data_IF_399007876061
#
_entry.id   IF_399007876061
#
_cell.length_a   1.000
_cell.length_b   1.000
_cell.length_c   1.000
_cell.angle_alpha   90.00
_cell.angle_beta   90.00
_cell.angle_gamma   90.00
#
_symmetry.space_group_name_H-M   'P 1'
#
loop_
_entity.id
_entity.type
_entity.pdbx_description
1 polymer ?
#
# COMPACT_ATOMS: atom_id res chain seq x y z
N UNK A 1 1.01 -21.79 2.40
CA UNK A 1 1.44 -21.23 1.13
C UNK A 1 1.54 -19.68 2.10
N UNK A 2 3.03 -19.90 2.81
CA UNK A 2 3.51 -18.72 3.72
C UNK A 2 3.66 -17.09 3.17
N UNK A 3 3.79 -17.07 1.88
CA UNK A 3 4.13 -15.56 1.44
C UNK A 3 2.38 -15.44 0.74
N UNK A 4 1.52 -15.82 0.53
CA UNK A 4 -0.18 -15.71 0.49
C UNK A 4 -0.40 -14.98 1.61
N UNK A 5 -0.16 -16.18 2.57
CA UNK A 5 -0.66 -15.76 4.27
C UNK A 5 -0.31 -14.28 4.83
N UNK A 6 1.37 -13.83 4.89
CA UNK A 6 1.69 -12.56 5.09
C UNK A 6 1.63 -11.65 4.33
N UNK A 7 1.38 -11.35 2.44
CA UNK A 7 1.38 -10.58 2.03
C UNK A 7 0.74 -10.13 0.84
N UNK A 8 -0.23 -11.55 1.22
CA UNK A 8 -1.37 -11.81 0.30
C UNK A 8 -2.66 -10.38 0.65
N UNK A 9 -3.47 -10.21 -0.51
CA UNK A 9 -4.56 -9.48 -0.39
C UNK A 9 -5.59 -9.79 0.97
N UNK A 10 -6.29 -8.90 1.81
CA UNK A 10 -7.17 -8.94 2.43
C UNK A 10 -8.63 -8.55 2.35
N UNK A 11 -9.45 -9.12 2.44
CA UNK A 11 -10.98 -8.67 2.66
C UNK A 11 -10.85 -7.38 3.26
N UNK A 12 -11.42 -5.99 3.02
CA UNK A 12 -11.42 -5.25 3.90
C UNK A 12 -12.73 -5.06 4.75
N UNK A 13 -13.79 -6.00 4.08
CA UNK A 13 -14.70 -6.19 5.77
C UNK A 13 -14.46 -7.42 6.72
N UNK A 14 -13.38 -8.32 5.84
CA UNK A 14 -12.52 -9.52 6.66
C UNK A 14 -11.53 -9.70 7.21
N UNK A 15 -10.84 -8.86 7.01
CA UNK A 15 -9.29 -8.90 7.61
C UNK A 15 -8.54 -10.48 7.86
N UNK A 16 -9.42 -10.99 8.06
CA UNK A 16 -9.28 -12.99 8.36
C UNK A 16 -9.15 -13.72 6.77
N UNK A 17 -10.01 -13.09 5.71
CA UNK A 17 -10.23 -13.86 4.51
C UNK A 17 -8.94 -13.22 3.84
N UNK A 18 -8.00 -14.09 3.52
CA UNK A 18 -6.73 -14.00 2.67
C UNK A 18 -7.28 -14.73 1.09
N UNK A 19 -6.46 -13.50 0.21
CA UNK A 19 -7.20 -13.78 -1.55
C UNK A 19 -5.43 -14.16 -1.52
N UNK A 20 -4.84 -15.41 -2.76
CA UNK A 20 -3.25 -15.39 -3.15
C UNK A 20 -2.97 -14.02 -3.83
N UNK A 21 -2.05 -13.67 -3.95
CA UNK A 21 -1.46 -13.07 -4.91
C UNK A 21 -1.33 -13.17 -6.26
N UNK A 22 -2.05 -11.76 -7.44
CA UNK A 22 -1.62 -12.50 -8.24
C UNK A 22 -0.31 -12.55 -9.38
N UNK A 23 -0.12 -13.76 -9.85
CA UNK A 23 1.27 -14.05 -10.18
C UNK A 23 1.86 -13.73 -11.38
N UNK A 24 0.32 -13.22 -12.10
CA UNK A 24 0.18 -12.27 -13.36
C UNK A 24 0.94 -11.31 -13.26
N UNK A 25 1.17 -10.42 -12.02
CA UNK A 25 1.91 -9.01 -11.70
C UNK A 25 3.19 -9.21 -11.17
N UNK A 26 4.05 -8.68 -12.08
CA UNK A 26 5.40 -8.38 -11.70
C UNK A 26 5.52 -8.33 -10.11
N UNK A 27 5.18 -7.35 -9.78
CA UNK A 27 5.09 -7.00 -8.18
C UNK A 27 4.97 -7.97 -7.50
N UNK A 28 4.35 -9.25 -7.59
CA UNK A 28 3.96 -9.94 -7.00
C UNK A 28 5.50 -10.94 -6.85
N UNK A 29 6.44 -11.47 -7.40
CA UNK A 29 7.41 -11.85 -8.04
C UNK A 29 8.29 -10.92 -7.26
N UNK A 30 8.45 -9.70 -7.17
CA UNK A 30 9.34 -9.11 -6.32
C UNK A 30 9.18 -9.22 -4.91
N UNK A 31 7.49 -9.28 -4.30
CA UNK A 31 7.77 -9.31 -2.73
C UNK A 31 8.34 -10.70 -2.49
N UNK A 32 7.89 -11.97 -3.26
CA UNK A 32 8.74 -13.14 -2.96
C UNK A 32 9.89 -12.69 -2.97
N UNK A 33 10.81 -12.80 -4.16
CA UNK A 33 12.11 -12.26 -3.92
C UNK A 33 12.77 -11.55 -2.75
N UNK A 34 12.13 -10.33 -2.98
CA UNK A 34 12.63 -9.53 -1.39
C UNK A 34 11.89 -10.33 -0.28
N UNK A 35 11.23 -11.23 0.13
CA UNK A 35 10.93 -11.23 1.58
C UNK A 35 11.93 -12.58 1.14
N UNK A 36 12.11 -13.60 0.46
CA UNK A 36 13.10 -14.76 0.73
C UNK A 36 14.61 -14.21 1.23
N UNK A 37 15.05 -12.56 0.44
CA UNK A 37 16.41 -11.89 0.93
C UNK A 37 15.88 -11.51 2.38
N UNK A 38 15.06 -11.52 2.67
CA UNK A 38 14.30 -10.91 4.65
C UNK A 38 14.96 -12.29 5.11
N UNK A 39 14.60 -13.30 4.85
CA UNK A 39 14.71 -14.54 5.22
C UNK A 39 15.98 -15.26 5.41
N UNK A 40 16.54 -15.14 4.70
CA UNK A 40 18.36 -15.32 4.54
C UNK A 40 19.13 -14.12 5.35
N UNK A 41 18.71 -12.78 4.78
CA UNK A 41 19.56 -11.24 5.72
C UNK A 41 19.41 -11.57 7.18
N UNK A 42 18.45 -12.09 7.65
CA UNK A 42 18.12 -12.42 9.52
C UNK A 42 19.09 -13.07 9.49
N UNK A 43 19.69 -14.25 8.91
CA UNK A 43 20.81 -15.15 9.33
C UNK A 43 22.61 -14.32 8.90
N UNK A 44 22.29 -13.12 8.50
CA UNK A 44 23.88 -12.70 8.29
C UNK A 44 23.79 -11.43 8.86
N UNK A 45 25.06 -11.10 9.61
CA UNK A 45 24.86 -9.46 9.92
C UNK A 45 24.85 -7.97 9.21
N UNK A 46 24.95 -8.39 8.27
CA UNK A 46 24.27 -7.20 7.20
C UNK A 46 23.10 -6.43 7.02
N UNK A 47 23.13 -5.20 8.01
CA UNK A 47 21.25 -4.89 7.58
C UNK A 47 21.06 -3.82 6.92
N UNK A 48 22.47 -3.48 5.70
CA UNK A 48 21.48 -2.52 4.96
C UNK A 48 20.52 -3.25 3.78
N UNK A 49 21.14 -4.88 3.33
CA UNK A 49 20.43 -5.44 2.55
C UNK A 49 19.26 -5.94 2.96
N UNK A 50 18.55 -5.59 4.42
CA UNK A 50 17.64 -6.26 4.89
C UNK A 50 16.99 -5.09 4.62
N UNK A 51 17.34 -3.50 4.93
CA UNK A 51 16.03 -2.14 4.39
C UNK A 51 16.04 -1.96 2.75
N UNK A 52 16.34 -2.45 2.17
CA UNK A 52 16.49 -2.43 0.54
C UNK A 52 15.48 -3.43 0.60
N UNK A 53 15.13 -4.74 1.12
CA UNK A 53 14.00 -5.65 0.87
C UNK A 53 12.87 -5.59 1.92
N UNK A 54 12.81 -5.00 2.55
CA UNK A 54 11.83 -4.31 2.93
C UNK A 54 11.49 -3.07 2.33
N UNK A 55 11.51 -1.86 1.74
CA UNK A 55 11.61 -1.30 0.77
C UNK A 55 10.71 -1.75 -0.82
N UNK A 56 11.47 -2.87 -1.34
CA UNK A 56 10.94 -3.32 -2.09
C UNK A 56 9.64 -4.34 -1.97
N UNK A 57 9.35 -4.43 -1.03
CA UNK A 57 8.31 -5.48 0.09
C UNK A 57 7.19 -4.38 -0.03
N UNK A 58 7.05 -3.38 0.25
CA UNK A 58 5.96 -2.35 0.84
C UNK A 58 5.84 -1.40 -0.74
N UNK A 59 6.82 -0.91 -1.26
CA UNK A 59 6.87 0.02 -2.69
C UNK A 59 6.10 -1.32 -3.37
N UNK A 60 6.24 -2.67 -3.36
CA UNK A 60 5.68 -3.61 -4.82
C UNK A 60 4.15 -3.85 -4.07
N UNK A 61 3.66 -3.64 -2.68
CA UNK A 61 2.69 -3.81 -2.20
C UNK A 61 1.36 -2.61 -2.31
N UNK A 62 2.46 -1.72 -2.71
CA UNK A 62 1.97 0.29 -2.89
C UNK A 62 1.10 -0.15 -4.38
N UNK A 63 2.35 -0.84 -5.14
CA UNK A 63 1.81 -0.76 -6.88
C UNK A 63 0.59 -1.91 -6.59
N UNK A 64 0.88 -2.80 -6.42
CA UNK A 64 -0.66 -3.74 -6.26
C UNK A 64 -2.05 -3.15 -6.00
N UNK A 65 -1.66 -2.14 -4.89
CA UNK A 65 -2.68 -1.56 -4.30
C UNK A 65 -3.21 -0.14 -5.46
N UNK A 66 -2.74 0.22 -6.22
CA UNK A 66 -2.58 0.74 -7.30
C UNK A 66 -3.27 0.75 -8.73
N UNK A 67 -3.01 -0.84 -8.81
CA UNK A 67 -2.85 -1.19 -10.41
C UNK A 67 -2.87 -2.68 -10.04
N UNK A 68 -3.23 -3.48 -8.92
CA UNK A 68 -2.72 -5.03 -9.04
C UNK A 68 -3.47 -5.78 -9.35
N UNK A 69 -4.93 -5.12 -9.80
CA UNK A 69 -6.01 -6.18 -10.06
C UNK A 69 -5.88 -5.64 -11.81
N UNK A 70 -5.47 -7.51 -12.36
CA UNK A 70 -5.49 -7.21 -14.19
C UNK A 70 -6.81 -8.15 -14.49
N UNK A 71 -7.21 -7.45 -15.09
CA UNK A 71 -8.38 -7.55 -15.73
C UNK A 71 -8.51 -7.85 -17.05
N UNK A 72 -8.37 -9.09 -18.01
CA UNK A 72 -8.28 -9.25 -19.53
C UNK A 72 -9.69 -9.65 -19.76
N UNK A 73 -10.34 -9.08 -20.83
CA UNK A 73 -11.58 -9.36 -21.82
C UNK A 73 -11.51 -9.35 -23.01
N UNK A 74 -12.12 -9.89 -23.64
CA UNK A 74 -11.76 -10.07 -24.92
C UNK A 74 -12.87 -9.01 -26.09
N UNK A 75 -11.80 -8.50 -26.89
CA UNK A 75 -11.84 -7.17 -28.00
C UNK A 75 -11.82 -8.05 -29.03
N UNK A 76 -13.44 -7.80 -30.21
CA UNK A 76 -13.25 -8.28 -31.85
C UNK A 76 -13.79 -9.24 -31.74
N UNK A 77 -14.85 -9.75 -31.30
CA UNK A 77 -15.12 -10.89 -31.27
C UNK A 77 -14.49 -12.09 -30.94
N UNK A 78 -12.97 -12.22 -29.81
CA UNK A 78 -12.63 -13.14 -29.40
C UNK A 78 -11.46 -13.07 -30.35
N UNK A 79 -11.16 -12.08 -30.86
CA UNK A 79 -9.76 -11.89 -32.18
C UNK A 79 -8.48 -11.21 -31.23
N UNK A 80 -8.65 -10.89 -30.27
CA UNK A 80 -8.33 -9.79 -29.49
C UNK A 80 -8.32 -9.78 -28.39
N UNK A 81 -7.58 -9.60 -26.87
CA UNK A 81 -7.32 -9.13 -25.76
C UNK A 81 -7.42 -8.06 -25.17
N UNK A 82 -8.14 -7.25 -24.86
CA UNK A 82 -7.66 -6.07 -23.70
C UNK A 82 -7.39 -5.99 -22.41
N UNK A 83 -6.08 -5.45 -22.06
CA UNK A 83 -5.68 -6.18 -20.69
C UNK A 83 -6.03 -4.57 -19.73
N UNK A 84 -6.98 -4.38 -18.57
CA UNK A 84 -6.90 -3.23 -18.01
C UNK A 84 -6.42 -3.47 -16.41
N UNK A 85 -5.39 -2.80 -15.91
CA UNK A 85 -4.75 -2.62 -14.47
C UNK A 85 -5.64 -2.02 -13.80
N UNK A 86 -6.53 -2.05 -12.14
CA UNK A 86 -7.26 -1.76 -11.50
C UNK A 86 -6.13 -1.63 -10.38
N UNK A 87 -6.90 -0.68 -9.46
CA UNK A 87 -6.61 -0.88 -7.83
C UNK A 87 -7.15 -2.04 -7.60
N UNK A 88 -6.29 -2.33 -6.52
CA UNK A 88 -6.51 -3.72 -5.85
C UNK A 88 -6.98 -3.04 -4.42
N UNK A 89 -8.23 -2.46 -3.65
CA UNK A 89 -8.31 -2.26 -2.83
C UNK A 89 -8.50 -3.31 -1.03
N UNK A 90 -8.20 -4.59 -2.05
CA UNK A 90 -7.69 -5.83 -0.59
C UNK A 90 -6.80 -5.79 -0.17
N UNK A 91 -5.57 -5.13 -0.72
CA UNK A 91 -4.01 -5.03 -0.46
C UNK A 91 -4.12 -4.11 0.74
N UNK A 92 -4.81 -3.31 0.76
CA UNK A 92 -5.33 -1.94 2.10
C UNK A 92 -4.45 -2.30 3.42
N UNK A 93 -5.24 -3.62 3.68
CA UNK A 93 -4.71 -3.90 5.13
C UNK A 93 -3.34 -4.33 5.50
N UNK A 94 -2.86 -5.12 3.82
CA UNK A 94 -1.55 -5.75 4.40
C UNK A 94 -0.39 -4.40 3.78
N UNK A 95 -0.53 -4.03 3.02
CA UNK A 95 0.24 -2.34 2.46
C UNK A 95 0.27 -1.62 4.36
N UNK A 96 -1.16 -1.21 4.46
CA UNK A 96 -1.00 -0.79 5.51
C UNK A 96 -0.09 -1.49 7.01
N UNK A 97 -0.03 -2.38 7.38
CA UNK A 97 0.75 -3.34 8.28
C UNK A 97 2.04 -3.63 7.83
N UNK A 98 2.73 -3.71 6.58
CA UNK A 98 3.91 -3.54 6.27
C UNK A 98 4.53 -2.35 6.39
N UNK A 99 3.96 -0.86 6.44
CA UNK A 99 4.74 0.23 6.88
C UNK A 99 4.61 0.42 8.37
N UNK A 100 3.69 -0.07 8.87
CA UNK A 100 3.28 -0.26 10.36
C UNK A 100 4.25 -0.78 11.06
N UNK A 101 4.94 -1.77 10.37
CA UNK A 101 5.74 -2.81 10.72
C UNK A 101 7.33 -2.48 10.70
N UNK A 102 7.43 -1.47 9.21
CA UNK A 102 8.38 -1.41 8.97
C UNK A 102 8.74 0.02 9.80
N UNK A 103 7.98 0.65 10.21
CA UNK A 103 8.64 1.93 10.51
C UNK A 103 8.64 1.61 12.25
N UNK A 104 7.90 0.94 12.40
CA UNK A 104 8.43 0.13 14.19
C UNK A 104 9.80 -0.83 13.98
N UNK A 105 9.99 -1.67 13.29
CA UNK A 105 11.41 -2.33 12.87
C UNK A 105 12.74 -1.33 13.04
N UNK A 106 12.33 -0.06 12.41
CA UNK A 106 13.38 0.86 12.22
C UNK A 106 13.45 1.86 13.58
N UNK A 107 12.64 2.22 13.77
CA UNK A 107 12.47 3.54 14.49
C UNK A 107 13.27 3.56 15.98
N UNK A 108 14.06 2.50 16.26
CA UNK A 108 14.77 2.46 17.15
C UNK A 108 16.01 1.54 16.98
N UNK A 109 16.38 1.97 15.48
CA UNK A 109 17.39 0.83 15.28
C UNK A 109 18.57 1.90 15.43
N UNK A 110 19.57 1.67 16.18
CA UNK A 110 21.01 2.75 16.15
C UNK A 110 21.32 2.79 15.23
N UNK A 111 21.97 3.67 14.62
CA UNK A 111 23.05 3.97 13.55
C UNK A 111 21.80 4.40 11.86
N UNK A 112 20.53 4.60 11.89
CA UNK A 112 19.50 4.80 11.12
C UNK A 112 19.69 6.64 11.08
N UNK A 113 19.98 7.09 10.14
CA UNK A 113 19.43 8.38 9.76
C UNK A 113 17.68 8.84 9.89
N UNK A 114 17.54 9.45 10.66
CA UNK A 114 16.08 9.84 10.80
C UNK A 114 15.47 10.33 9.83
N UNK A 115 16.33 10.59 8.64
CA UNK A 115 16.01 10.86 7.20
C UNK A 115 15.36 9.44 6.31
N UNK A 116 15.20 8.51 6.81
CA UNK A 116 15.13 6.99 6.35
C UNK A 116 13.47 6.90 6.96
N UNK A 117 13.35 7.38 8.49
CA UNK A 117 12.32 7.02 8.75
C UNK A 117 11.48 8.31 8.68
N UNK A 118 12.00 9.50 8.64
CA UNK A 118 10.91 10.34 8.37
C UNK A 118 10.34 10.08 6.40
N UNK A 119 10.97 9.42 5.75
CA UNK A 119 10.88 9.03 4.39
C UNK A 119 9.63 8.03 4.33
N UNK A 120 10.18 7.20 5.33
CA UNK A 120 8.67 5.80 5.22
C UNK A 120 7.87 6.85 6.27
N UNK A 121 7.39 7.54 6.74
CA UNK A 121 6.36 8.18 7.53
C UNK A 121 5.79 9.09 6.49
N UNK A 122 6.42 9.89 5.56
CA UNK A 122 5.87 10.46 4.34
C UNK A 122 5.10 9.74 3.96
N UNK A 123 5.71 8.74 3.34
CA UNK A 123 5.05 7.41 2.29
C UNK A 123 3.91 7.00 3.15
N UNK A 124 3.87 6.40 4.15
CA UNK A 124 2.80 6.15 5.12
C UNK A 124 1.58 6.96 5.11
N UNK A 125 1.69 8.36 5.37
CA UNK A 125 0.90 9.40 5.22
C UNK A 125 0.17 9.42 3.69
N UNK A 126 1.30 9.21 2.55
CA UNK A 126 0.45 9.35 1.57
C UNK A 126 -0.27 8.48 0.83
N UNK A 127 0.14 7.48 1.29
CA UNK A 127 -0.44 5.99 1.14
C UNK A 127 -2.01 6.42 1.98
N UNK A 128 -2.23 6.48 3.39
CA UNK A 128 -3.45 6.99 3.82
C UNK A 128 -4.21 7.78 3.08
N UNK A 129 -3.87 8.75 3.21
CA UNK A 129 -4.91 10.09 1.94
C UNK A 129 -5.23 9.45 0.88
N UNK A 130 -4.16 9.02 0.13
CA UNK A 130 -4.65 8.58 -1.43
C UNK A 130 -6.00 6.52 -1.42
N UNK A 131 -5.38 6.50 -0.28
CA UNK A 131 -6.29 5.16 0.12
C UNK A 131 -7.70 5.76 1.06
N UNK A 132 -7.76 6.95 1.47
CA UNK A 132 -9.22 7.29 2.08
C UNK A 132 -9.80 8.29 0.90
N UNK A 133 -8.88 8.66 0.11
CA UNK A 133 -10.12 8.91 -1.74
C UNK A 133 -10.29 7.74 -2.17
N UNK A 134 -9.39 6.87 -2.66
CA UNK A 134 -9.60 5.71 -3.14
C UNK A 134 -10.74 4.87 -3.05
N UNK A 135 -10.68 4.29 -1.47
CA UNK A 135 -12.34 3.98 -0.83
C UNK A 135 -13.75 4.82 -1.11
N UNK A 136 -13.24 6.32 -0.68
CA UNK A 136 -14.40 7.27 -1.50
C UNK A 136 -14.84 7.35 -2.69
N UNK A 137 -14.04 7.14 -3.54
CA UNK A 137 -14.42 7.18 -4.78
C UNK A 137 -15.04 5.61 -5.47
N UNK A 138 -14.79 4.70 -4.57
CA UNK A 138 -15.44 3.36 -5.16
C UNK A 138 -16.97 3.03 -4.25
N UNK A 139 -17.34 4.41 -3.21
CA UNK A 139 -18.47 4.01 -2.61
C UNK A 139 -18.19 3.74 -1.43
N UNK A 140 -17.49 3.05 -1.09
CA UNK A 140 -16.85 2.87 0.75
C UNK A 140 -16.29 3.58 0.92
N UNK A 141 -17.44 4.48 1.28
CA UNK A 141 -17.53 5.95 2.92
C UNK A 141 -17.25 5.62 3.91
N UNK A 142 -17.56 4.28 4.78
CA UNK A 142 -17.52 4.56 6.44
C UNK A 142 -15.85 4.23 5.88
N UNK A 143 -15.49 3.27 5.32
CA UNK A 143 -14.28 2.39 4.97
C UNK A 143 -12.86 3.90 5.13
N UNK A 144 -13.58 5.21 4.30
CA UNK A 144 -12.75 6.07 3.70
C UNK A 144 -12.63 7.09 4.95
N UNK A 145 -13.69 7.17 5.65
CA UNK A 145 -13.64 8.08 7.33
C UNK A 145 -12.73 6.84 8.00
N UNK A 146 -12.76 5.88 8.12
CA UNK A 146 -11.96 5.58 8.88
C UNK A 146 -10.08 5.21 8.88
N UNK A 147 -10.25 5.29 7.63
CA UNK A 147 -8.60 5.75 7.18
C UNK A 147 -8.26 7.09 6.85
N UNK A 148 -9.01 7.90 7.03
CA UNK A 148 -9.01 9.54 6.82
C UNK A 148 -8.67 10.07 9.16
N UNK A 149 -9.60 9.28 9.69
CA UNK A 149 -9.40 9.54 11.01
C UNK A 149 -8.18 8.96 11.49
N UNK A 150 -7.44 7.70 10.81
CA UNK A 150 -6.31 7.21 11.48
C UNK A 150 -5.08 8.44 10.62
N UNK A 151 -5.26 8.56 9.36
CA UNK A 151 -4.58 9.52 9.03
C UNK A 151 -4.32 10.84 9.94
N UNK A 152 -5.27 11.57 10.34
CA UNK A 152 -5.29 12.56 11.31
C UNK A 152 -4.60 12.18 12.63
N UNK A 153 -5.37 10.77 12.95
CA UNK A 153 -4.56 10.59 14.37
C UNK A 153 -3.01 10.13 14.32
N UNK A 154 -2.91 9.70 13.40
CA UNK A 154 -0.79 9.64 13.17
C UNK A 154 -0.46 10.81 12.64
N UNK A 155 -1.18 11.71 11.75
CA UNK A 155 -0.03 13.00 11.71
C UNK A 155 -1.27 14.30 11.84
N UNK A 156 -0.92 14.54 13.46
CA UNK A 156 -1.85 15.51 13.86
C UNK A 156 -1.13 17.00 13.47
N UNK A 157 0.03 16.92 13.53
CA UNK A 157 0.78 17.85 12.66
C UNK A 157 0.73 18.86 11.49
N UNK A 158 -0.22 17.96 10.65
CA UNK A 158 -0.42 18.40 9.23
C UNK A 158 -1.77 18.91 9.34
N UNK A 159 -1.49 20.42 8.80
CA UNK A 159 -2.57 21.00 8.77
C UNK A 159 -3.37 20.87 7.99
N UNK A 160 -3.05 20.33 6.66
CA UNK A 160 -3.68 20.31 5.70
C UNK A 160 -4.89 19.07 5.90
N UNK A 161 -4.65 18.40 6.76
CA UNK A 161 -5.53 16.84 7.59
C UNK A 161 -6.20 17.61 8.31
N UNK A 162 -6.24 18.66 8.86
CA UNK A 162 -7.55 19.16 10.46
C UNK A 162 -8.30 19.99 9.19
N UNK A 163 -9.04 19.35 8.76
CA UNK A 163 -10.51 19.71 8.36
C UNK A 163 -11.52 18.48 8.54
N UNK A 164 -12.62 18.50 7.78
CA UNK A 164 -13.13 17.66 8.17
C UNK A 164 -13.28 16.33 6.71
N UNK A 165 -13.56 15.67 6.99
CA UNK A 165 -13.53 14.15 5.74
C UNK A 165 -14.23 14.87 4.46
N UNK A 166 -15.30 15.87 4.87
CA UNK A 166 -16.16 16.24 3.12
C UNK A 166 -15.33 17.49 2.87
N UNK A 167 -14.30 18.30 3.57
CA UNK A 167 -13.43 19.29 3.19
C UNK A 167 -12.10 18.54 2.49
N UNK A 168 -11.67 17.99 3.04
CA UNK A 168 -10.65 16.68 2.74
C UNK A 168 -10.99 16.19 0.98
N UNK A 169 -12.29 15.51 0.99
CA UNK A 169 -12.74 14.57 -0.13
C UNK A 169 -12.33 16.08 -1.63
N UNK A 170 -13.08 16.97 -1.07
CA UNK A 170 -13.20 18.35 -1.90
C UNK A 170 -12.04 18.69 -2.71
N UNK A 171 -11.01 19.13 -1.60
CA UNK A 171 -9.76 19.44 -1.78
C UNK A 171 -9.00 18.60 -2.46
N UNK A 172 -9.42 17.19 -2.51
CA UNK A 172 -8.50 16.02 -3.32
C UNK A 172 -9.18 16.27 -4.96
N UNK A 173 -10.43 16.29 -4.61
CA UNK A 173 -11.37 16.53 -6.46
C UNK A 173 -10.74 17.73 -6.93
N UNK A 174 -10.38 18.71 -6.12
CA UNK A 174 -10.01 20.09 -6.53
C UNK A 174 -8.54 19.82 -7.26
N UNK A 175 -7.85 19.14 -6.66
CA UNK A 175 -6.20 18.46 -6.88
C UNK A 175 -6.25 17.46 -8.17
N UNK A 176 -7.26 16.70 -8.20
CA UNK A 176 -7.03 16.02 -9.26
C UNK A 176 -7.46 16.50 -10.36
N UNK A 177 -8.79 17.90 -10.78
CA UNK A 177 -9.25 18.79 -12.21
C UNK A 177 -8.00 19.31 -12.33
N UNK A 178 -7.23 19.85 -11.61
CA UNK A 178 -6.24 20.83 -11.56
C UNK A 178 -5.07 19.97 -12.66
N UNK A 179 -5.04 19.26 -12.21
CA UNK A 179 -3.64 17.99 -12.76
C UNK A 179 -3.56 16.92 -13.90
N UNK A 180 -4.66 17.07 -14.84
CA UNK A 180 -5.75 16.71 -15.51
C UNK A 180 -5.41 17.77 -17.04
#
# INVERSE_FOLDING_TARGET
>A
DEINRIYGPRDYQDPNIIYPLDWRNPQSHAIYWAAQGLKMGSKTKYNTHEINSDRIVFQSMQALYRSGRIVVFPVDEGKAYSVFEMPDLRMYETCRKAYVDTIAKYQDMPGRTAMTIEGLRVGYRNFLANSAFSFYQTGHVRYAQRIFAELQREFPDQDKYKVTFGQFIRNRMAEEMEAG
#
